data_IF_106086180069
#
_entry.id   IF_106086180069
#
_cell.length_a   1.000
_cell.length_b   1.000
_cell.length_c   1.000
_cell.angle_alpha   90.00
_cell.angle_beta   90.00
_cell.angle_gamma   90.00
#
_symmetry.space_group_name_H-M   'P 1'
#
loop_
_entity.id
_entity.type
_entity.pdbx_description
1 polymer ?
#
# COMPACT_ATOMS: atom_id res chain seq x y z
N UNK A 1 -64.91 7.04 -25.07
CA UNK A 1 -65.94 8.84 -25.11
C UNK A 1 -64.71 9.76 -23.98
N UNK A 2 -63.99 10.12 -24.90
CA UNK A 2 -63.07 10.90 -24.27
C UNK A 2 -63.89 12.20 -23.98
N UNK A 3 -63.60 12.37 -22.40
CA UNK A 3 -63.60 13.54 -22.20
C UNK A 3 -63.15 14.99 -22.17
N UNK A 4 -63.52 15.88 -23.16
CA UNK A 4 -62.91 16.83 -23.67
C UNK A 4 -63.12 18.47 -22.25
N UNK A 5 -61.94 18.88 -21.71
CA UNK A 5 -61.77 19.93 -21.03
C UNK A 5 -62.61 20.94 -21.16
N UNK A 6 -62.87 21.18 -22.46
CA UNK A 6 -63.36 22.87 -23.12
C UNK A 6 -64.03 22.05 -24.09
N UNK A 7 -65.02 22.96 -24.07
CA UNK A 7 -65.76 22.89 -25.33
C UNK A 7 -65.46 23.62 -26.58
N UNK A 8 -65.38 23.18 -27.47
CA UNK A 8 -64.77 23.92 -29.23
C UNK A 8 -66.07 24.41 -29.41
N UNK A 9 -65.45 25.67 -29.71
CA UNK A 9 -65.97 27.11 -30.30
C UNK A 9 -65.34 27.67 -31.38
N UNK A 10 -66.32 27.85 -32.52
CA UNK A 10 -65.85 28.39 -34.02
C UNK A 10 -65.49 29.70 -33.55
N UNK A 11 -64.47 30.27 -34.19
CA UNK A 11 -64.29 32.12 -33.91
C UNK A 11 -63.87 32.08 -35.57
N UNK A 12 -64.38 33.93 -35.89
CA UNK A 12 -64.60 34.52 -37.23
C UNK A 12 -63.00 34.63 -37.74
N UNK A 13 -62.40 35.05 -36.78
CA UNK A 13 -60.63 34.87 -36.51
C UNK A 13 -60.08 34.61 -35.30
N UNK A 14 -58.64 34.93 -35.67
CA UNK A 14 -57.90 34.33 -34.32
C UNK A 14 -57.71 35.40 -33.84
N UNK A 15 -57.77 36.58 -33.88
CA UNK A 15 -57.82 37.72 -32.82
C UNK A 15 -59.04 37.34 -31.99
N UNK A 16 -60.14 37.06 -32.24
CA UNK A 16 -61.60 36.48 -31.53
C UNK A 16 -61.05 35.50 -30.38
N UNK A 17 -60.06 35.11 -30.98
CA UNK A 17 -59.65 33.49 -29.40
C UNK A 17 -59.56 34.18 -28.16
N UNK A 18 -60.20 33.62 -27.35
CA UNK A 18 -59.55 33.86 -26.09
C UNK A 18 -57.84 33.82 -25.81
N UNK A 19 -57.04 34.81 -25.21
CA UNK A 19 -55.88 34.41 -24.67
C UNK A 19 -54.99 34.54 -25.96
N UNK A 20 -55.38 34.81 -27.65
CA UNK A 20 -54.94 34.45 -28.33
C UNK A 20 -53.46 35.29 -28.34
N UNK A 21 -53.13 36.47 -27.70
CA UNK A 21 -52.33 37.94 -27.78
C UNK A 21 -51.27 37.02 -26.59
N UNK A 22 -51.54 35.89 -25.81
CA UNK A 22 -50.93 35.39 -24.74
C UNK A 22 -49.98 34.76 -25.57
N UNK A 23 -50.61 33.61 -26.20
CA UNK A 23 -50.04 32.62 -27.54
C UNK A 23 -49.21 32.98 -28.46
N UNK A 24 -49.63 34.35 -29.21
CA UNK A 24 -48.80 34.96 -30.10
C UNK A 24 -47.72 35.54 -29.51
N UNK A 25 -47.35 36.11 -28.22
CA UNK A 25 -46.21 36.72 -28.04
C UNK A 25 -45.45 35.21 -27.38
N UNK A 26 -46.12 34.41 -26.90
CA UNK A 26 -45.51 33.16 -26.46
C UNK A 26 -44.30 32.57 -27.43
N UNK A 27 -45.31 32.53 -28.83
CA UNK A 27 -44.55 31.71 -30.38
C UNK A 27 -43.42 33.35 -30.75
N UNK A 28 -44.11 34.23 -30.23
CA UNK A 28 -43.08 34.89 -31.14
C UNK A 28 -41.53 35.55 -30.40
N UNK A 29 -41.78 34.97 -28.68
CA UNK A 29 -40.94 35.02 -27.82
C UNK A 29 -39.21 33.64 -28.40
N UNK A 30 -40.35 32.53 -28.46
CA UNK A 30 -39.88 31.43 -28.88
C UNK A 30 -39.09 31.31 -30.12
N UNK A 31 -39.80 31.92 -31.35
CA UNK A 31 -39.33 32.25 -32.32
C UNK A 31 -38.05 33.34 -32.46
N UNK A 32 -37.89 34.16 -31.51
CA UNK A 32 -36.74 34.84 -31.46
C UNK A 32 -35.56 34.39 -30.68
N UNK A 33 -35.97 33.25 -29.72
CA UNK A 33 -34.90 32.64 -28.60
C UNK A 33 -34.06 31.54 -29.89
N UNK A 34 -34.89 31.09 -30.59
CA UNK A 34 -34.49 30.02 -32.08
C UNK A 34 -33.54 30.82 -33.16
N UNK A 35 -33.73 32.13 -33.35
CA UNK A 35 -33.13 33.06 -34.46
C UNK A 35 -31.91 33.74 -33.67
N UNK A 36 -31.91 34.09 -32.29
CA UNK A 36 -30.74 34.62 -31.49
C UNK A 36 -30.08 33.23 -31.07
N UNK A 37 -30.73 31.88 -30.95
CA UNK A 37 -29.87 31.13 -30.56
C UNK A 37 -28.74 30.80 -31.48
N UNK A 38 -27.03 30.50 -31.17
CA UNK A 38 -25.97 30.55 -31.62
C UNK A 38 -26.01 29.43 -32.76
N UNK A 39 -26.24 29.25 -33.64
CA UNK A 39 -26.10 28.06 -34.45
C UNK A 39 -25.09 27.20 -34.50
N UNK A 40 -24.72 26.42 -33.55
CA UNK A 40 -23.56 25.66 -33.48
C UNK A 40 -23.21 25.17 -35.13
N UNK A 41 -22.34 25.57 -35.78
CA UNK A 41 -21.96 24.76 -36.65
C UNK A 41 -21.49 22.96 -36.63
N UNK A 42 -22.16 22.51 -37.17
CA UNK A 42 -21.95 21.00 -36.44
C UNK A 42 -20.59 20.33 -37.97
N UNK A 43 -19.26 21.11 -37.09
CA UNK A 43 -18.17 20.67 -37.51
C UNK A 43 -17.92 18.93 -38.06
N UNK A 44 -18.28 18.67 -39.24
CA UNK A 44 -17.75 16.93 -39.30
C UNK A 44 -16.42 17.25 -39.06
N UNK A 45 -15.69 16.73 -38.05
CA UNK A 45 -14.30 16.73 -37.76
C UNK A 45 -13.86 15.08 -38.59
N UNK A 46 -13.57 15.90 -39.98
CA UNK A 46 -12.36 14.95 -40.65
C UNK A 46 -10.98 14.16 -39.75
N UNK A 47 -11.79 13.63 -39.22
CA UNK A 47 -10.74 12.61 -38.31
C UNK A 47 -11.21 11.57 -37.69
N UNK A 48 -10.47 10.42 -38.24
CA UNK A 48 -10.25 8.74 -38.12
C UNK A 48 -10.96 9.36 -36.55
N UNK A 49 -11.68 8.08 -36.20
CA UNK A 49 -11.73 7.71 -34.44
C UNK A 49 -9.98 7.52 -33.66
N UNK A 50 -9.85 6.77 -34.71
CA UNK A 50 -8.48 5.97 -33.93
C UNK A 50 -7.48 7.35 -33.51
N UNK A 51 -7.65 8.41 -33.92
CA UNK A 51 -7.04 10.00 -33.40
C UNK A 51 -7.83 10.57 -32.56
N UNK A 52 -8.88 10.10 -31.95
CA UNK A 52 -9.78 11.00 -30.90
C UNK A 52 -8.99 9.54 -29.71
N UNK A 53 -8.34 8.56 -29.65
CA UNK A 53 -8.72 7.35 -28.75
C UNK A 53 -7.00 8.38 -28.14
N UNK A 54 -6.99 8.21 -26.92
CA UNK A 54 -5.30 8.95 -26.24
C UNK A 54 -4.70 7.66 -26.38
N UNK A 55 -3.14 8.07 -27.31
CA UNK A 55 -2.74 6.90 -27.32
C UNK A 55 -1.54 7.07 -25.87
N UNK A 56 -1.79 5.44 -25.70
CA UNK A 56 -1.12 5.37 -24.33
C UNK A 56 0.75 5.25 -24.98
N UNK A 57 1.84 5.68 -24.13
CA UNK A 57 2.88 5.85 -24.35
C UNK A 57 3.37 4.46 -25.00
N UNK A 58 4.40 4.35 -25.55
CA UNK A 58 4.78 2.67 -25.70
C UNK A 58 5.59 2.76 -24.28
N UNK A 59 5.60 1.42 -23.85
CA UNK A 59 6.74 1.19 -22.99
C UNK A 59 8.35 1.21 -22.77
N UNK A 60 8.76 1.46 -24.11
CA UNK A 60 10.20 2.07 -24.06
C UNK A 60 10.34 3.77 -23.73
N UNK A 61 9.34 4.37 -23.87
CA UNK A 61 9.57 5.67 -23.18
C UNK A 61 9.42 6.02 -21.72
N UNK A 62 8.75 4.63 -21.17
CA UNK A 62 8.04 4.92 -19.86
C UNK A 62 9.67 4.07 -18.98
N UNK A 63 10.82 4.19 -19.96
CA UNK A 63 12.06 3.32 -19.28
C UNK A 63 12.44 4.56 -18.52
N UNK A 64 13.05 4.07 -16.85
CA UNK A 64 13.74 2.86 -16.47
C UNK A 64 12.69 2.16 -15.73
N UNK A 65 12.55 0.66 -15.95
CA UNK A 65 11.91 -0.27 -15.35
C UNK A 65 12.62 -1.49 -15.17
N UNK A 66 12.48 -2.21 -14.53
CA UNK A 66 12.86 -3.60 -14.91
C UNK A 66 12.47 -4.71 -15.39
N UNK A 67 13.33 -5.44 -16.56
CA UNK A 67 13.02 -6.12 -17.52
C UNK A 67 13.36 -7.87 -17.69
N UNK A 68 14.46 -7.66 -17.16
CA UNK A 68 15.08 -8.96 -16.82
C UNK A 68 15.38 -9.87 -15.25
N UNK A 69 15.30 -10.86 -14.89
CA UNK A 69 15.77 -11.61 -13.87
C UNK A 69 17.31 -11.19 -13.95
N UNK A 70 17.63 -10.91 -13.04
CA UNK A 70 19.25 -10.40 -13.21
C UNK A 70 20.09 -11.12 -11.69
N UNK A 71 19.33 -11.60 -10.72
CA UNK A 71 20.35 -12.71 -10.12
C UNK A 71 19.20 -13.59 -9.16
N UNK A 72 19.50 -14.66 -8.78
CA UNK A 72 18.85 -15.16 -7.65
C UNK A 72 19.27 -15.72 -6.47
N UNK A 73 19.08 -15.26 -5.18
CA UNK A 73 19.25 -15.61 -4.13
C UNK A 73 18.63 -17.16 -3.59
N UNK A 74 19.29 -18.11 -3.10
CA UNK A 74 19.20 -19.17 -2.77
C UNK A 74 19.68 -19.24 -1.47
N UNK A 75 19.17 -20.25 -0.44
CA UNK A 75 19.63 -20.42 1.11
C UNK A 75 18.38 -20.82 1.98
N UNK A 76 17.35 -20.40 1.71
CA UNK A 76 16.29 -20.74 2.53
C UNK A 76 15.52 -22.02 1.76
N UNK A 77 14.93 -23.20 3.05
CA UNK A 77 14.53 -23.90 3.07
C UNK A 77 13.53 -24.38 2.59
N UNK A 78 12.66 -23.27 3.27
CA UNK A 78 11.12 -22.81 3.08
C UNK A 78 10.48 -22.18 2.33
N UNK A 79 9.56 -21.63 2.56
CA UNK A 79 8.75 -20.45 1.84
C UNK A 79 9.09 -18.94 2.44
N UNK A 80 9.59 -18.37 1.50
CA UNK A 80 9.93 -16.73 2.00
C UNK A 80 9.07 -16.08 1.48
N UNK A 81 8.69 -15.60 3.56
CA UNK A 81 7.73 -15.12 3.37
C UNK A 81 8.11 -13.34 3.21
N UNK A 82 8.91 -12.59 3.69
CA UNK A 82 8.63 -11.24 3.00
C UNK A 82 10.17 -11.14 3.08
N UNK A 83 10.40 -9.95 2.52
CA UNK A 83 12.09 -9.13 1.93
C UNK A 83 11.92 -7.80 2.71
N UNK A 84 12.84 -7.15 2.97
CA UNK A 84 12.97 -5.91 3.53
C UNK A 84 14.53 -5.23 3.12
N UNK A 85 14.82 -4.15 2.09
CA UNK A 85 15.80 -3.51 1.61
C UNK A 85 16.08 -2.45 2.42
N UNK A 86 17.47 -2.44 2.89
CA UNK A 86 18.33 -1.16 3.45
C UNK A 86 18.33 0.33 2.79
N UNK A 87 17.41 1.11 3.68
CA UNK A 87 17.78 2.79 3.43
C UNK A 87 18.60 2.98 1.69
N UNK A 88 20.01 2.67 2.17
CA UNK A 88 21.42 2.85 0.94
C UNK A 88 20.97 2.04 0.21
N UNK A 89 20.56 0.73 0.18
CA UNK A 89 20.41 -0.18 -0.84
C UNK A 89 21.57 -0.90 -1.15
N UNK A 90 22.28 -1.25 0.13
CA UNK A 90 23.66 -2.19 -0.52
C UNK A 90 23.14 -3.68 0.37
N UNK A 91 22.46 -3.66 1.22
CA UNK A 91 21.90 -4.59 2.08
C UNK A 91 20.44 -5.16 1.88
N UNK A 92 20.16 -5.97 2.14
CA UNK A 92 18.62 -6.79 2.08
C UNK A 92 18.19 -7.55 3.47
N UNK A 93 17.28 -7.68 3.85
CA UNK A 93 16.85 -8.82 5.49
C UNK A 93 15.93 -9.79 4.43
N UNK A 94 15.61 -11.24 4.63
CA UNK A 94 14.34 -12.12 4.55
C UNK A 94 14.11 -12.86 5.39
N UNK A 95 13.05 -13.01 5.23
CA UNK A 95 11.92 -13.66 6.61
C UNK A 95 11.59 -15.14 5.84
N UNK A 96 11.68 -16.25 7.02
CA UNK A 96 11.22 -17.23 5.98
C UNK A 96 10.58 -18.61 7.11
N UNK A 97 9.86 -19.18 6.62
CA UNK A 97 9.20 -20.42 7.28
C UNK A 97 10.35 -21.39 7.92
N UNK A 98 11.30 -21.39 7.02
CA UNK A 98 12.30 -22.14 7.86
C UNK A 98 13.19 -21.56 9.24
N UNK A 99 11.98 -20.73 9.86
CA UNK A 99 12.44 -19.89 11.01
C UNK A 99 13.99 -19.48 11.40
N UNK A 100 14.41 -18.91 9.92
CA UNK A 100 15.69 -18.01 9.52
C UNK A 100 15.40 -16.46 9.19
N UNK A 101 16.20 -15.93 9.69
CA UNK A 101 16.42 -14.54 8.72
C UNK A 101 17.59 -14.79 8.30
N UNK A 102 17.74 -14.22 7.13
CA UNK A 102 18.70 -13.81 6.83
C UNK A 102 19.02 -12.76 6.13
N UNK A 103 20.27 -12.33 5.89
CA UNK A 103 21.08 -10.83 5.77
C UNK A 103 21.77 -10.81 4.16
N UNK A 104 21.73 -10.62 3.26
CA UNK A 104 22.30 -10.60 2.10
C UNK A 104 22.94 -9.36 1.60
N UNK A 105 23.84 -9.23 1.23
CA UNK A 105 25.05 -8.25 0.22
C UNK A 105 24.08 -8.34 -1.27
N UNK A 106 23.17 -7.00 -1.48
CA UNK A 106 22.62 -7.26 -2.74
C UNK A 106 23.68 -7.41 -4.04
N UNK A 107 24.64 -6.98 -4.18
CA UNK A 107 25.76 -6.81 -5.21
C UNK A 107 26.02 -8.14 -5.51
N UNK A 108 26.50 -8.67 -4.45
CA UNK A 108 26.87 -10.28 -4.46
C UNK A 108 25.97 -11.37 -4.09
N UNK A 109 25.04 -11.19 -4.46
CA UNK A 109 24.36 -12.28 -3.53
C UNK A 109 24.07 -13.16 -2.23
N UNK A 110 25.47 -12.50 -1.62
CA UNK A 110 25.72 -13.39 -0.58
C UNK A 110 25.31 -13.15 0.27
N UNK A 111 24.71 -14.37 0.99
CA UNK A 111 24.17 -14.62 2.49
C UNK A 111 25.40 -14.05 2.98
N UNK A 112 25.26 -13.16 4.16
CA UNK A 112 26.16 -12.16 5.07
C UNK A 112 26.55 -13.23 6.48
N UNK A 113 24.80 -13.03 6.74
CA UNK A 113 24.20 -13.73 8.19
C UNK A 113 23.54 -14.85 8.08
N UNK A 114 23.09 -15.44 8.82
CA UNK A 114 21.75 -16.66 9.23
C UNK A 114 21.72 -16.47 10.85
N UNK A 115 20.63 -16.00 10.91
CA UNK A 115 20.03 -15.67 12.18
C UNK A 115 18.81 -16.41 12.62
N UNK A 116 19.03 -17.41 13.53
CA UNK A 116 17.85 -18.90 13.79
C UNK A 116 16.88 -17.77 14.60
N UNK A 117 15.58 -18.09 14.46
CA UNK A 117 14.61 -18.34 15.46
C UNK A 117 13.90 -19.04 16.00
N UNK A 118 13.33 -18.64 17.26
CA UNK A 118 12.44 -20.09 17.54
C UNK A 118 11.18 -20.27 17.10
N UNK A 119 10.45 -19.81 16.00
CA UNK A 119 9.41 -20.11 15.67
C UNK A 119 9.48 -18.95 14.03
N UNK A 120 8.13 -19.56 13.16
CA UNK A 120 8.04 -19.02 11.66
C UNK A 120 8.65 -17.71 11.96
N UNK A 121 8.97 -17.01 10.56
CA UNK A 121 9.23 -15.51 10.53
C UNK A 121 8.15 -15.30 9.68
N UNK A 122 7.40 -14.12 10.14
CA UNK A 122 6.01 -13.87 9.10
C UNK A 122 6.39 -12.88 8.24
N UNK A 123 7.19 -12.04 9.21
CA UNK A 123 7.39 -10.41 8.08
C UNK A 123 8.46 -9.88 9.05
N UNK A 124 9.22 -9.20 8.41
CA UNK A 124 10.58 -8.27 8.27
C UNK A 124 10.89 -6.61 8.00
N UNK A 125 10.83 -6.48 8.57
CA UNK A 125 10.99 -4.86 8.29
C UNK A 125 12.49 -3.91 8.61
N UNK A 126 12.86 -3.79 7.93
CA UNK A 126 14.29 -2.81 7.65
C UNK A 126 14.23 -1.10 8.52
N UNK A 127 14.49 -0.35 9.25
CA UNK A 127 13.97 0.69 9.72
C UNK A 127 14.53 1.88 8.12
N UNK A 128 13.76 2.92 8.05
CA UNK A 128 13.49 3.77 6.97
C UNK A 128 14.90 4.70 6.93
N UNK A 129 15.44 4.63 8.45
CA UNK A 129 15.78 5.91 9.10
C UNK A 129 17.59 5.35 8.77
N UNK A 130 18.26 6.22 7.50
CA UNK A 130 19.60 5.81 7.25
C UNK A 130 20.58 5.89 8.47
N UNK A 131 20.42 6.65 9.55
CA UNK A 131 21.08 7.17 10.76
C UNK A 131 20.83 5.67 11.40
N UNK A 132 20.14 4.57 11.59
CA UNK A 132 19.94 3.59 12.51
C UNK A 132 20.16 2.12 11.42
N UNK A 133 20.66 1.44 12.19
CA UNK A 133 20.52 -0.07 11.61
C UNK A 133 19.72 -1.02 11.97
N UNK A 134 18.80 -0.72 12.04
CA UNK A 134 17.72 -1.90 12.94
C UNK A 134 16.57 -2.57 12.01
N UNK A 135 16.56 -4.02 12.04
CA UNK A 135 16.02 -4.87 11.46
C UNK A 135 14.39 -5.20 12.51
N UNK A 136 13.58 -4.99 12.22
CA UNK A 136 12.25 -5.47 13.04
C UNK A 136 11.78 -7.20 12.49
N UNK A 137 11.79 -7.96 13.00
CA UNK A 137 11.50 -9.06 12.68
C UNK A 137 10.11 -9.68 13.65
N UNK A 138 9.49 -10.07 13.27
CA UNK A 138 8.00 -10.83 13.77
C UNK A 138 8.32 -12.10 13.54
N UNK A 139 8.35 -12.83 14.55
CA UNK A 139 8.04 -14.43 14.90
C UNK A 139 7.29 -14.76 16.11
N UNK A 140 5.94 -15.69 15.83
CA UNK A 140 5.07 -16.16 16.52
C UNK A 140 4.35 -14.58 17.27
N UNK A 141 4.35 -14.61 18.27
CA UNK A 141 3.92 -13.64 19.20
C UNK A 141 4.75 -12.52 19.53
N UNK A 142 6.47 -12.87 19.29
CA UNK A 142 7.37 -12.05 19.53
C UNK A 142 8.11 -11.28 18.51
N UNK A 143 8.35 -10.02 18.72
CA UNK A 143 8.90 -8.67 17.84
C UNK A 143 10.75 -8.73 18.42
N UNK A 144 10.79 -9.16 17.34
CA UNK A 144 12.71 -8.87 17.66
C UNK A 144 13.05 -7.63 17.02
N UNK A 145 13.66 -7.09 17.98
CA UNK A 145 14.68 -5.89 17.32
C UNK A 145 16.37 -6.10 16.99
N UNK A 146 16.71 -6.40 16.12
CA UNK A 146 17.92 -6.76 15.81
C UNK A 146 18.80 -5.63 15.18
N UNK A 147 20.15 -5.81 15.72
CA UNK A 147 21.29 -5.02 15.01
C UNK A 147 21.92 -5.91 14.19
N UNK A 148 21.95 -5.81 12.46
CA UNK A 148 22.57 -6.80 12.03
C UNK A 148 24.24 -6.54 12.08
N UNK A 149 24.72 -5.79 12.18
CA UNK A 149 26.54 -5.00 12.55
C UNK A 149 26.83 -5.42 11.21
N UNK A 150 25.98 -4.88 10.06
CA UNK A 150 26.24 -4.91 8.74
C UNK A 150 26.56 -3.25 8.79
N UNK A 151 27.68 -2.89 7.42
CA UNK A 151 27.39 -1.17 7.37
C UNK A 151 28.78 -0.46 7.77
N UNK A 152 28.30 0.36 8.09
CA UNK A 152 29.39 1.55 8.82
C UNK A 152 29.24 1.35 10.27
N UNK A 153 30.56 1.18 10.89
CA UNK A 153 30.94 0.65 12.62
C UNK A 153 30.35 1.84 13.34
N UNK A 154 30.08 3.13 13.02
CA UNK A 154 29.71 4.37 13.55
C UNK A 154 28.14 4.13 13.78
N UNK A 155 27.37 3.79 13.36
CA UNK A 155 25.79 3.69 12.56
C UNK A 155 25.55 2.48 13.76
N UNK A 156 26.20 1.26 13.36
CA UNK A 156 26.04 -0.25 14.20
C UNK A 156 26.18 0.12 15.90
N UNK A 157 27.56 1.06 16.64
CA UNK A 157 27.51 1.43 17.24
C UNK A 157 26.42 2.56 18.34
N UNK A 158 26.17 3.35 17.32
CA UNK A 158 24.83 4.03 17.74
C UNK A 158 23.34 3.95 17.70
N UNK A 159 23.31 2.50 16.78
CA UNK A 159 22.01 1.89 16.98
C UNK A 159 21.73 0.58 18.35
N UNK A 160 23.58 0.23 18.78
CA UNK A 160 23.52 -0.19 20.19
C UNK A 160 22.94 0.61 21.17
N UNK A 161 23.34 1.45 21.29
CA UNK A 161 23.91 2.55 22.13
C UNK A 161 22.39 3.12 22.38
N UNK A 162 21.70 2.78 21.66
CA UNK A 162 20.04 3.60 21.48
C UNK A 162 19.11 2.60 21.98
N UNK A 163 19.54 1.07 21.51
CA UNK A 163 18.74 0.08 22.00
C UNK A 163 19.29 -0.57 23.23
N UNK A 164 20.43 0.09 23.67
CA UNK A 164 20.65 -0.57 25.36
C UNK A 164 20.13 0.56 26.21
N UNK A 165 19.64 1.63 25.85
CA UNK A 165 18.90 2.94 26.67
C UNK A 165 17.84 2.30 27.13
N UNK A 166 18.05 2.33 28.69
CA UNK A 166 16.19 1.62 29.04
C UNK A 166 16.12 3.30 29.84
N UNK A 167 15.03 3.40 29.34
CA UNK A 167 13.80 5.22 29.79
C UNK A 167 13.76 4.86 30.78
N UNK A 168 14.04 5.76 31.77
CA UNK A 168 13.40 5.77 33.16
C UNK A 168 11.80 5.79 33.35
N UNK A 169 10.99 4.60 33.88
CA UNK A 169 10.35 4.38 34.12
C UNK A 169 8.81 4.90 34.93
N UNK A 170 9.11 6.14 35.00
CA UNK A 170 7.82 7.32 35.11
C UNK A 170 6.83 7.10 34.21
N UNK A 171 6.48 6.84 33.39
CA UNK A 171 5.23 6.52 32.57
C UNK A 171 4.08 6.25 32.68
N UNK A 172 2.96 6.80 33.05
CA UNK A 172 1.65 6.24 33.88
C UNK A 172 1.37 5.38 32.56
N UNK A 173 1.53 4.24 32.90
CA UNK A 173 1.54 2.89 31.87
C UNK A 173 -0.70 2.52 31.89
N UNK A 174 -0.93 2.59 31.09
CA UNK A 174 -2.29 2.13 31.18
C UNK A 174 -2.70 0.13 31.16
N UNK A 175 -2.62 -0.62 31.87
CA UNK A 175 -3.12 -1.52 32.69
C UNK A 175 -3.29 -2.67 31.53
N UNK A 176 -4.14 -1.78 30.91
CA UNK A 176 -4.31 -2.79 29.27
C UNK A 176 -3.38 -2.82 28.18
N UNK A 177 -2.13 -1.82 28.53
CA UNK A 177 -1.17 -1.94 27.54
C UNK A 177 -0.21 -3.40 28.11
N UNK A 178 0.22 -3.39 29.51
CA UNK A 178 0.85 -4.03 30.33
C UNK A 178 0.33 -5.24 29.60
N UNK A 179 -0.90 -5.67 29.74
CA UNK A 179 -1.70 -7.21 29.48
C UNK A 179 -1.32 -7.49 28.17
N UNK A 180 -0.95 -6.56 27.28
CA UNK A 180 -1.08 -7.01 25.81
C UNK A 180 0.55 -7.23 25.24
N UNK A 181 1.63 -6.21 26.23
CA UNK A 181 3.01 -5.86 25.64
C UNK A 181 4.11 -6.19 26.33
N UNK A 182 4.83 -6.79 26.38
CA UNK A 182 5.85 -7.10 27.38
C UNK A 182 7.33 -6.27 26.90
N UNK A 183 7.95 -5.64 26.90
CA UNK A 183 9.29 -5.08 26.38
C UNK A 183 10.52 -6.01 27.90
N UNK A 184 11.38 -6.46 26.69
CA UNK A 184 12.68 -7.50 27.48
C UNK A 184 13.53 -7.04 26.77
N UNK A 185 14.86 -6.98 27.31
CA UNK A 185 16.51 -6.84 26.87
C UNK A 185 16.08 -8.55 26.39
N UNK A 186 17.36 -8.51 25.10
CA UNK A 186 17.23 -9.60 24.51
C UNK A 186 18.36 -10.59 25.97
N UNK A 187 17.73 -11.91 25.78
CA UNK A 187 19.02 -13.03 26.29
C UNK A 187 20.34 -12.79 26.00
N UNK A 188 21.37 -13.24 26.73
CA UNK A 188 22.96 -13.87 26.24
C UNK A 188 23.31 -14.41 25.29
N UNK A 189 22.45 -15.39 25.28
CA UNK A 189 22.20 -15.99 23.50
C UNK A 189 21.60 -14.95 22.38
N UNK A 190 20.21 -14.66 22.64
CA UNK A 190 19.84 -13.70 21.47
C UNK A 190 20.81 -12.45 21.33
N UNK A 191 21.57 -11.99 22.51
CA UNK A 191 22.60 -10.71 22.21
C UNK A 191 24.03 -11.15 21.37
N UNK A 192 23.73 -12.77 21.29
CA UNK A 192 25.16 -13.14 20.31
C UNK A 192 24.68 -12.93 19.03
N UNK A 193 23.12 -13.42 18.61
CA UNK A 193 22.71 -13.71 17.66
C UNK A 193 22.41 -11.91 16.70
N UNK A 194 22.67 -11.24 17.97
CA UNK A 194 22.52 -9.67 17.29
C UNK A 194 20.97 -9.15 17.67
N UNK A 195 20.29 -9.61 18.40
CA UNK A 195 18.92 -9.54 18.91
C UNK A 195 19.57 -8.34 20.03
N UNK A 196 18.81 -7.35 20.24
CA UNK A 196 18.63 -6.04 21.44
C UNK A 196 17.38 -5.97 21.98
N UNK A 197 16.63 -5.90 21.60
CA UNK A 197 15.17 -5.89 22.51
C UNK A 197 14.39 -6.67 21.98
N UNK A 198 13.50 -7.22 22.73
CA UNK A 198 12.42 -8.18 22.81
C UNK A 198 11.01 -7.77 22.89
N UNK A 199 9.95 -7.53 22.42
CA UNK A 199 8.73 -7.39 22.63
C UNK A 199 7.96 -8.60 22.45
N UNK A 200 7.07 -8.67 23.67
CA UNK A 200 6.39 -10.19 23.70
C UNK A 200 4.78 -9.63 23.40
N UNK A 201 3.74 -10.20 22.37
CA UNK A 201 2.55 -9.73 22.40
C UNK A 201 1.91 -11.11 22.75
N UNK A 202 0.32 -10.57 23.19
CA UNK A 202 -0.15 -11.60 23.55
C UNK A 202 -0.30 -12.09 22.46
N UNK A 203 -0.71 -11.84 21.11
CA UNK A 203 -1.35 -12.75 20.29
C UNK A 203 -0.09 -12.94 19.24
N UNK A 204 -0.38 -14.07 18.12
CA UNK A 204 0.99 -14.00 17.02
C UNK A 204 0.93 -12.52 16.11
N UNK A 205 2.42 -12.24 15.76
CA UNK A 205 2.35 -11.01 14.83
C UNK A 205 1.64 -11.51 13.12
N UNK A 206 1.19 -10.79 12.72
CA UNK A 206 1.22 -10.82 11.03
C UNK A 206 2.04 -10.14 10.32
N UNK A 207 1.96 -8.55 10.79
CA UNK A 207 3.30 -7.60 10.07
C UNK A 207 3.48 -6.57 10.78
N UNK A 208 4.63 -6.20 10.60
CA UNK A 208 5.64 -5.05 11.24
C UNK A 208 5.61 -3.75 10.07
N UNK A 209 5.59 -3.04 10.28
CA UNK A 209 6.15 -1.56 9.75
C UNK A 209 6.93 -0.59 10.63
N UNK A 210 7.25 0.21 9.67
CA UNK A 210 8.15 1.50 10.34
C UNK A 210 7.63 2.67 9.12
N UNK A 211 7.40 3.82 10.70
CA UNK A 211 7.08 4.95 10.62
C UNK A 211 8.39 5.61 9.61
N UNK A 212 8.19 6.41 8.62
CA UNK A 212 9.66 7.15 8.25
C UNK A 212 10.36 7.09 8.72
N UNK A 213 10.48 8.34 10.17
CA UNK A 213 10.89 8.39 10.78
C UNK A 213 12.19 7.71 11.57
N UNK A 214 11.61 6.32 11.77
CA UNK A 214 12.79 5.09 12.32
C UNK A 214 12.46 5.46 13.87
N UNK A 215 11.38 5.60 14.79
CA UNK A 215 11.17 5.91 15.93
C UNK A 215 10.28 4.97 16.12
N UNK A 216 9.17 5.07 15.59
CA UNK A 216 8.20 4.21 15.74
C UNK A 216 7.65 2.99 14.59
N UNK A 217 6.92 2.06 15.39
CA UNK A 217 6.70 0.50 14.58
C UNK A 217 5.11 0.51 14.75
N UNK A 218 4.69 -0.07 13.91
CA UNK A 218 3.47 -0.38 14.25
C UNK A 218 3.49 -1.69 13.93
N UNK A 219 2.58 -2.39 15.16
CA UNK A 219 2.89 -4.35 14.60
C UNK A 219 0.98 -4.48 14.40
N UNK A 220 0.77 -5.95 13.71
CA UNK A 220 -0.60 -5.99 14.01
C UNK A 220 -0.75 -7.76 13.92
N UNK A 221 -1.65 -7.60 14.82
CA UNK A 221 -2.22 -9.08 15.24
C UNK A 221 -3.47 -9.14 15.14
N UNK A 222 -4.10 -9.69 14.17
CA UNK A 222 -5.29 -9.97 13.46
C UNK A 222 -6.54 -10.91 14.21
N UNK A 223 -5.67 -11.54 15.30
CA UNK A 223 -6.69 -11.78 16.07
C UNK A 223 -6.46 -11.08 17.62
N UNK A 224 -6.17 -10.12 17.40
CA UNK A 224 -6.06 -9.48 18.98
C UNK A 224 -7.04 -8.70 19.44
N UNK A 225 -8.55 -8.62 18.13
CA UNK A 225 -9.74 -7.49 18.40
C UNK A 225 -9.54 -6.38 18.49
N UNK A 226 -10.19 -5.78 19.81
CA UNK A 226 -9.77 -4.41 19.65
C UNK A 226 -8.02 -4.13 19.84
N UNK A 227 -7.44 -4.95 20.38
CA UNK A 227 -5.47 -4.74 20.48
C UNK A 227 -4.81 -5.02 19.28
N UNK A 228 -5.71 -5.32 17.81
CA UNK A 228 -5.20 -5.94 17.10
C UNK A 228 -4.31 -5.10 16.09
N UNK A 229 -3.54 -3.74 16.58
CA UNK A 229 -2.94 -2.77 15.99
C UNK A 229 -2.49 -2.40 17.21
N UNK A 230 -0.89 -2.41 17.17
CA UNK A 230 -0.73 -1.20 18.57
C UNK A 230 0.96 -0.54 17.52
N UNK A 231 0.82 0.71 18.44
CA UNK A 231 2.71 0.97 17.84
C UNK A 231 3.40 1.77 19.10
N UNK A 232 4.50 0.95 18.82
CA UNK A 232 5.43 0.94 19.78
C UNK A 232 6.53 2.28 19.53
N UNK A 233 7.16 3.10 20.43
CA UNK A 233 8.11 3.97 20.64
C UNK A 233 9.45 3.15 21.00
N UNK A 234 10.41 3.31 19.73
CA UNK A 234 11.48 2.69 20.66
C UNK A 234 12.49 3.67 21.37
N UNK A 235 12.73 4.90 21.64
CA UNK A 235 13.19 5.86 22.17
C UNK A 235 12.51 5.67 23.29
N UNK A 236 11.46 5.71 23.89
CA UNK A 236 10.61 5.67 25.35
C UNK A 236 10.50 4.16 25.81
N UNK A 237 10.95 3.24 24.98
CA UNK A 237 10.46 1.75 25.22
C UNK A 237 8.90 1.65 25.95
N UNK A 238 7.79 2.60 24.41
CA UNK A 238 6.59 2.65 24.85
C UNK A 238 5.33 1.89 24.25
N UNK A 239 4.49 1.39 24.32
CA UNK A 239 3.30 0.82 23.31
C UNK A 239 2.06 1.86 23.46
N UNK A 240 1.50 1.50 22.36
CA UNK A 240 0.33 2.52 22.39
C UNK A 240 -0.79 1.76 21.62
N UNK A 241 -2.03 2.12 22.22
CA UNK A 241 -3.08 1.49 21.07
C UNK A 241 -3.73 2.80 19.95
N UNK A 242 -3.61 2.71 18.92
CA UNK A 242 -4.17 3.75 17.84
C UNK A 242 -5.45 4.53 17.87
N UNK A 243 -6.28 3.44 18.51
CA UNK A 243 -7.62 3.33 18.39
C UNK A 243 -8.54 2.58 19.50
N UNK A 244 -8.95 3.06 20.02
CA UNK A 244 -10.30 2.37 21.13
C UNK A 244 -11.13 1.17 20.64
N UNK A 245 -11.66 0.96 19.48
CA UNK A 245 -12.82 -0.18 18.61
C UNK A 245 -12.06 -0.35 17.36
N UNK A 246 -11.66 -1.63 17.17
CA UNK A 246 -11.36 -2.23 15.84
C UNK A 246 -12.86 -3.17 15.35
N UNK A 247 -13.70 -2.95 14.67
CA UNK A 247 -14.63 -3.70 13.71
C UNK A 247 -14.13 -4.27 12.74
N UNK A 248 -14.01 -5.89 12.80
CA UNK A 248 -13.69 -6.77 11.50
C UNK A 248 -11.71 -6.72 11.81
N UNK A 249 -11.36 -7.76 11.55
CA UNK A 249 -9.77 -8.64 11.49
C UNK A 249 -8.84 -7.82 10.87
N UNK A 250 -8.21 -7.00 11.29
CA UNK A 250 -7.12 -6.20 11.12
C UNK A 250 -6.01 -7.28 10.32
N UNK A 251 -5.86 -6.77 9.09
CA UNK A 251 -4.69 -7.34 8.19
C UNK A 251 -3.39 -6.84 7.33
N UNK A 252 -3.56 -5.01 7.61
CA UNK A 252 -2.47 -4.91 7.71
C UNK A 252 -2.58 -3.37 7.95
N UNK A 253 -1.28 -2.76 8.28
CA UNK A 253 -1.45 -0.98 8.53
C UNK A 253 -0.39 -0.50 7.65
N UNK A 254 -0.54 0.80 7.93
CA UNK A 254 0.61 1.25 7.50
C UNK A 254 0.47 3.09 8.01
N UNK A 255 1.59 3.57 7.97
CA UNK A 255 1.99 5.10 8.19
C UNK A 255 1.83 6.16 6.95
N UNK A 256 1.16 7.32 7.06
CA UNK A 256 1.68 7.82 6.12
C UNK A 256 2.63 8.58 6.07
N UNK A 257 3.30 9.15 4.98
CA UNK A 257 4.69 9.63 4.79
C UNK A 257 4.79 10.96 5.29
N UNK A 258 4.12 11.65 5.42
CA UNK A 258 4.09 13.16 5.55
C UNK A 258 3.26 13.81 6.73
N UNK A 259 1.76 13.13 6.48
CA UNK A 259 0.70 13.42 7.74
C UNK A 259 0.66 12.89 9.07
N UNK A 260 0.08 13.03 9.84
CA UNK A 260 0.12 11.89 11.08
C UNK A 260 -0.98 11.33 11.14
N UNK A 261 -1.25 10.61 10.03
CA UNK A 261 -2.39 9.49 9.83
C UNK A 261 -2.01 8.24 9.72
N UNK A 262 -2.92 7.15 10.28
CA UNK A 262 -2.87 6.18 10.07
C UNK A 262 -3.43 5.06 9.37
N UNK A 263 -3.13 4.56 8.57
CA UNK A 263 -3.79 3.22 7.74
C UNK A 263 -4.02 2.24 8.25
N UNK A 264 -4.89 1.61 8.38
CA UNK A 264 -5.97 0.06 9.17
C UNK A 264 -6.54 -0.32 8.17
N UNK A 265 -6.06 -1.11 7.26
CA UNK A 265 -6.93 -2.38 6.58
C UNK A 265 -7.66 -3.94 7.16
N UNK A 266 -8.67 -3.26 7.57
CA UNK A 266 -9.74 -4.65 7.87
C UNK A 266 -9.62 -5.73 6.57
N UNK A 267 -10.53 -6.71 6.86
CA UNK A 267 -10.84 -7.53 5.65
C UNK A 267 -11.44 -6.86 4.38
N UNK A 268 -12.37 -5.90 4.61
CA UNK A 268 -13.31 -5.54 3.59
C UNK A 268 -13.22 -3.64 3.46
N UNK A 269 -12.26 -3.06 4.09
CA UNK A 269 -12.34 -1.94 4.32
C UNK A 269 -11.01 -1.36 4.75
N UNK A 270 -10.74 0.25 4.48
CA UNK A 270 -9.63 0.69 4.94
C UNK A 270 -10.25 1.56 5.99
N UNK A 271 -9.18 1.90 6.93
CA UNK A 271 -9.84 3.40 7.95
C UNK A 271 -8.46 4.06 7.85
N UNK A 272 -8.58 5.00 7.75
CA UNK A 272 -7.13 6.22 8.34
C UNK A 272 -7.77 7.33 9.35
N UNK A 273 -7.00 6.64 10.59
CA UNK A 273 -7.31 7.60 11.59
C UNK A 273 -6.07 8.51 11.61
N UNK A 274 -6.37 9.98 12.36
CA UNK A 274 -5.52 10.79 12.95
C UNK A 274 -5.07 10.65 14.05
N UNK A 275 -3.73 10.02 14.60
CA UNK A 275 -2.77 9.83 15.55
C UNK A 275 -2.65 11.03 16.41
N UNK A 276 -2.93 12.10 16.13
CA UNK A 276 -3.08 12.99 16.78
C UNK A 276 -4.46 13.05 17.36
N UNK A 277 -5.45 13.29 17.09
CA UNK A 277 -6.60 13.47 17.69
C UNK A 277 -7.76 11.98 17.87
N UNK A 278 -6.94 10.86 17.39
CA UNK A 278 -7.22 10.03 17.44
C UNK A 278 -8.84 9.61 17.48
N UNK A 279 -8.97 10.20 16.12
CA UNK A 279 -10.34 9.91 15.50
C UNK A 279 -10.04 8.99 14.48
N UNK A 280 -11.57 8.94 13.81
CA UNK A 280 -11.50 8.32 12.28
C UNK A 280 -11.75 9.49 11.67
N UNK A 281 -10.79 9.83 10.32
CA UNK A 281 -10.91 11.09 9.60
C UNK A 281 -11.51 10.15 8.04
N UNK A 282 -11.40 9.11 7.54
CA UNK A 282 -11.83 8.50 6.38
C UNK A 282 -12.27 7.09 6.28
N UNK A 283 -13.17 6.33 5.41
CA UNK A 283 -13.08 5.03 5.55
C UNK A 283 -13.31 4.82 3.53
N UNK A 284 -12.35 3.84 3.42
CA UNK A 284 -12.82 3.70 2.33
C UNK A 284 -13.03 2.09 1.83
N UNK A 285 -14.12 2.23 1.23
CA UNK A 285 -14.35 1.34 0.57
C UNK A 285 -13.89 0.55 -0.53
N UNK A 286 -13.56 -0.57 -0.67
CA UNK A 286 -12.73 -1.62 -1.35
C UNK A 286 -13.94 -2.59 -2.49
N UNK A 287 -14.74 -3.14 -1.63
CA UNK A 287 -15.65 -3.85 -2.50
C UNK A 287 -15.04 -5.03 -2.84
N UNK A 288 -14.21 -5.56 -2.49
CA UNK A 288 -13.32 -7.10 -2.27
C UNK A 288 -13.65 -7.96 -1.05
N UNK A 289 -13.78 -8.91 -0.98
CA UNK A 289 -13.79 -9.92 -0.11
C UNK A 289 -12.68 -10.27 1.22
N UNK A 290 -11.02 -10.08 0.31
CA UNK A 290 -10.40 -9.40 1.43
C UNK A 290 -9.21 -9.02 1.21
N UNK A 291 -9.04 -7.94 1.73
CA UNK A 291 -7.39 -7.21 1.37
C UNK A 291 -6.44 -7.82 2.02
N UNK A 292 -5.15 -8.00 0.96
CA UNK A 292 -4.37 -9.04 1.10
C UNK A 292 -3.04 -7.78 1.88
N UNK A 293 -3.11 -6.91 1.11
CA UNK A 293 -1.60 -6.16 1.33
C UNK A 293 -2.32 -4.56 0.97
N UNK A 294 -1.29 -3.04 1.27
CA UNK A 294 -1.29 -1.96 1.16
C UNK A 294 0.01 -1.40 0.90
N UNK A 295 0.20 -0.65 -0.30
CA UNK A 295 1.05 0.44 -0.26
C UNK A 295 1.27 1.69 -0.45
N UNK A 296 0.80 2.78 0.11
CA UNK A 296 1.10 4.19 -0.25
C UNK A 296 1.92 4.95 -0.82
N UNK A 297 1.57 5.56 -2.15
CA UNK A 297 2.31 6.75 -2.65
C UNK A 297 3.49 7.55 -1.80
N UNK A 298 5.01 7.75 -2.30
CA UNK A 298 5.32 8.82 -1.29
C UNK A 298 5.48 9.56 -1.11
N UNK A 299 4.06 10.58 -1.79
CA UNK A 299 3.44 11.50 -1.86
C UNK A 299 2.24 12.00 -1.05
N UNK A 300 2.13 10.17 -0.70
CA UNK A 300 0.80 10.29 0.73
C UNK A 300 -0.71 10.77 0.08
N UNK A 301 -1.03 10.48 -1.72
CA UNK A 301 -2.20 11.44 -2.28
C UNK A 301 -2.55 9.88 -2.59
N UNK A 302 -2.06 9.07 -2.85
CA UNK A 302 -2.66 7.71 -3.48
C UNK A 302 -1.99 6.47 -2.80
N UNK A 303 -2.75 5.62 -3.01
CA UNK A 303 -2.50 3.87 -2.25
C UNK A 303 -3.35 3.04 -2.73
N UNK A 304 -2.51 2.34 -2.96
CA UNK A 304 -2.60 0.61 -3.74
C UNK A 304 -2.97 -0.32 -2.59
N UNK A 305 -3.92 -1.24 -3.50
CA UNK A 305 -4.10 -2.29 -2.10
C UNK A 305 -4.38 -3.18 -3.47
N UNK A 306 -3.57 -4.54 -2.90
CA UNK A 306 -3.90 -5.71 -3.26
C UNK A 306 -5.01 -6.49 -2.10
N UNK A 307 -5.65 -7.32 -3.27
CA UNK A 307 -6.48 -8.61 -2.34
C UNK A 307 -6.49 -9.72 -3.33
N UNK A 308 -7.44 -10.65 -2.37
CA UNK A 308 -7.19 -11.67 -2.11
C UNK A 308 -7.95 -12.06 -3.41
N UNK A 309 -9.23 -11.83 -3.91
CA UNK A 309 -9.88 -11.58 -5.47
C UNK A 309 -9.04 -11.16 -6.75
N UNK A 310 -8.18 -11.43 -6.43
CA UNK A 310 -7.09 -10.95 -8.38
C UNK A 310 -7.17 -9.60 -8.09
N UNK A 311 -7.80 -8.38 -7.63
CA UNK A 311 -7.78 -7.11 -7.95
C UNK A 311 -7.11 -6.68 -7.18
N UNK A 312 -6.41 -5.41 -7.78
CA UNK A 312 -5.46 -4.21 -7.54
C UNK A 312 -6.37 -3.08 -7.72
N UNK A 313 -6.79 -1.77 -6.23
CA UNK A 313 -7.66 -0.61 -6.18
C UNK A 313 -6.54 -0.39 -6.07
N UNK A 314 -6.83 1.37 -6.97
CA UNK A 314 -5.90 2.27 -6.60
C UNK A 314 -7.17 2.97 -6.16
N UNK A 315 -6.71 4.24 -5.01
CA UNK A 315 -7.45 4.81 -4.63
C UNK A 315 -6.64 6.27 -4.50
N UNK A 316 -7.44 7.29 -5.02
CA UNK A 316 -7.24 8.89 -4.81
C UNK A 316 -7.44 9.09 -3.80
N UNK A 317 -6.59 9.45 -2.69
CA UNK A 317 -7.23 10.02 -1.07
C UNK A 317 -8.12 11.16 -1.09
N UNK A 318 -7.59 12.42 -1.49
CA UNK A 318 -8.28 13.68 -1.92
C UNK A 318 -9.30 13.45 -2.82
N UNK A 319 -9.66 12.88 -3.42
CA UNK A 319 -10.78 12.67 -4.54
C UNK A 319 -12.19 12.09 -3.90
N UNK A 320 -12.09 11.04 -3.71
CA UNK A 320 -12.94 9.95 -3.42
C UNK A 320 -13.19 9.01 -1.81
N UNK A 321 -13.55 8.49 -1.48
CA UNK A 321 -13.88 7.34 -0.80
C UNK A 321 -13.69 5.48 -1.45
N UNK A 322 -14.21 5.70 -2.99
CA UNK A 322 -14.43 4.44 -3.49
C UNK A 322 -12.82 4.50 -4.32
N UNK A 323 -12.65 2.99 -5.04
CA UNK A 323 -11.71 3.26 -5.74
C UNK A 323 -11.26 3.96 -7.08
N UNK A 324 -10.63 4.68 -7.14
CA UNK A 324 -10.31 5.52 -8.26
C UNK A 324 -10.38 4.46 -9.99
N UNK A 325 -9.45 3.52 -9.78
CA UNK A 325 -9.39 2.10 -10.65
C UNK A 325 -9.42 1.21 -9.89
N UNK A 326 -10.23 0.14 -10.69
CA UNK A 326 -9.77 -1.29 -10.22
C UNK A 326 -8.95 -1.82 -11.57
N UNK A 327 -7.94 -3.16 -11.29
CA UNK A 327 -6.68 -3.40 -11.90
C UNK A 327 -6.82 -4.81 -12.17
N UNK A 328 -7.17 -5.81 -13.16
CA UNK A 328 -7.45 -7.19 -13.08
C UNK A 328 -6.27 -8.27 -14.27
N UNK A 329 -5.10 -7.38 -13.18
CA UNK A 329 -3.99 -7.93 -13.89
C UNK A 329 -3.16 -9.25 -14.14
N UNK A 330 -3.64 -9.81 -12.71
CA UNK A 330 -3.30 -10.87 -11.99
C UNK A 330 -4.90 -12.22 -12.29
N UNK A 331 -4.13 -13.46 -12.64
CA UNK A 331 -5.16 -14.38 -12.43
C UNK A 331 -5.33 -15.47 -11.28
N UNK A 332 -4.62 -14.77 -9.93
CA UNK A 332 -4.71 -15.37 -8.82
C UNK A 332 -4.48 -14.35 -8.04
N UNK A 333 -4.70 -14.59 -6.32
CA UNK A 333 -4.71 -13.89 -5.62
C UNK A 333 -3.37 -12.43 -5.48
N UNK A 334 -3.88 -11.71 -5.51
CA UNK A 334 -2.05 -10.65 -5.37
C UNK A 334 -2.63 -10.56 -3.86
N UNK A 335 -1.07 -10.97 -3.54
CA UNK A 335 -0.44 -10.76 -2.12
C UNK A 335 0.18 -9.76 -1.62
N UNK A 336 1.23 -9.42 -2.53
CA UNK A 336 2.07 -7.65 -1.63
C UNK A 336 1.98 -6.40 -3.42
N UNK A 337 2.21 -5.57 -2.76
CA UNK A 337 2.33 -4.47 -3.56
C UNK A 337 3.13 -3.66 -3.10
N UNK A 338 3.78 -3.06 -3.93
CA UNK A 338 4.97 -1.92 -3.08
C UNK A 338 4.93 -1.08 -4.64
N UNK A 339 5.24 0.62 -3.62
CA UNK A 339 5.53 1.67 -4.65
C UNK A 339 6.82 2.22 -4.70
N UNK A 340 7.29 2.11 -5.73
CA UNK A 340 8.74 2.86 -5.82
C UNK A 340 9.02 3.84 -5.38
N UNK A 341 10.16 4.35 -4.22
CA UNK A 341 10.35 5.92 -3.74
C UNK A 341 10.50 6.98 -4.53
N UNK A 342 11.47 6.70 -5.85
CA UNK A 342 11.79 7.85 -6.88
C UNK A 342 11.31 7.87 -8.09
N UNK A 343 10.86 6.39 -8.13
CA UNK A 343 10.45 6.20 -9.70
C UNK A 343 8.99 6.35 -9.81
N UNK A 344 8.32 6.62 -10.86
CA UNK A 344 6.74 6.76 -10.96
C UNK A 344 6.91 4.98 -11.27
N UNK A 345 6.86 3.76 -10.37
CA UNK A 345 6.64 2.37 -10.75
C UNK A 345 5.88 1.76 -9.33
N UNK A 346 5.49 0.75 -9.93
CA UNK A 346 4.64 0.19 -8.66
C UNK A 346 4.98 -1.60 -8.99
N UNK A 347 5.06 -2.18 -8.18
CA UNK A 347 4.89 -3.86 -8.67
C UNK A 347 3.98 -4.52 -7.60
N UNK A 348 3.56 -5.68 -8.28
CA UNK A 348 2.77 -6.50 -7.69
C UNK A 348 3.09 -7.53 -7.76
N UNK A 349 3.11 -8.77 -6.49
CA UNK A 349 3.49 -10.19 -6.73
C UNK A 349 1.81 -10.78 -6.35
N UNK A 350 2.10 -11.87 -7.48
CA UNK A 350 0.81 -12.66 -6.89
C UNK A 350 1.29 -14.43 -7.11
N UNK A 351 0.01 -15.16 -6.55
CA UNK A 351 -0.20 -16.44 -6.22
C UNK A 351 0.37 -17.30 -8.04
N UNK A 352 -0.20 -16.36 -8.92
CA UNK A 352 0.25 -16.51 -10.55
C UNK A 352 1.74 -16.74 -11.06
N UNK A 353 2.56 -16.74 -9.70
CA UNK A 353 3.97 -16.75 -10.17
C UNK A 353 4.25 -15.77 -10.72
N UNK A 354 3.97 -14.88 -10.75
CA UNK A 354 4.42 -12.96 -11.52
C UNK A 354 4.09 -12.04 -10.51
N UNK A 355 5.44 -11.31 -10.95
CA UNK A 355 5.55 -10.58 -10.90
C UNK A 355 5.22 -9.02 -11.77
N UNK A 356 4.24 -8.57 -11.58
CA UNK A 356 4.08 -7.18 -12.64
C UNK A 356 4.66 -5.99 -12.55
N UNK A 357 4.79 -5.43 -12.93
CA UNK A 357 6.11 -3.65 -12.83
C UNK A 357 4.79 -3.09 -13.56
N UNK A 358 4.46 -2.10 -13.38
CA UNK A 358 3.45 -1.07 -13.74
C UNK A 358 4.06 0.13 -14.06
N UNK A 359 3.50 0.82 -14.66
CA UNK A 359 4.11 3.10 -14.61
C UNK A 359 2.47 3.13 -13.92
N UNK A 360 3.29 4.08 -12.64
CA UNK A 360 2.09 5.01 -11.84
C UNK A 360 2.65 6.71 -11.64
N UNK A 361 2.51 7.33 -12.85
CA UNK A 361 2.62 8.50 -12.61
C UNK A 361 1.38 9.19 -12.49
N UNK A 362 1.68 9.92 -11.10
CA UNK A 362 0.66 11.10 -10.66
C UNK A 362 1.06 12.46 -10.91
N UNK A 363 0.37 12.85 -11.68
CA UNK A 363 0.38 14.68 -11.45
C UNK A 363 0.25 15.35 -10.76
N UNK A 364 1.11 16.64 -10.78
CA UNK A 364 0.08 17.33 -9.38
C UNK A 364 -1.00 18.29 -10.33
N UNK A 365 -1.27 18.63 -11.13
CA UNK A 365 -2.62 19.09 -11.60
C UNK A 365 -3.82 18.28 -11.78
N UNK A 366 -4.55 18.86 -11.07
CA UNK A 366 -5.93 17.87 -10.96
C UNK A 366 -6.77 17.86 -12.21
N UNK A 367 -6.52 18.61 -13.76
CA UNK A 367 -6.93 18.20 -14.61
C UNK A 367 -6.37 17.14 -15.56
N UNK A 368 -4.74 16.49 -15.20
CA UNK A 368 -4.51 15.33 -15.67
C UNK A 368 -4.92 13.96 -14.96
N UNK A 369 -5.31 12.87 -15.64
CA UNK A 369 -5.61 11.88 -14.94
C UNK A 369 -4.27 11.08 -14.73
N UNK A 370 -4.18 10.28 -13.65
CA UNK A 370 -2.61 9.34 -13.44
C UNK A 370 -2.69 8.48 -14.53
N UNK A 371 -1.18 8.37 -15.14
CA UNK A 371 -0.86 7.45 -16.04
C UNK A 371 -0.63 6.33 -15.24
N UNK A 372 -1.69 5.03 -15.39
CA UNK A 372 -1.91 3.97 -14.84
C UNK A 372 -1.54 2.52 -15.76
N UNK A 373 -0.08 2.04 -16.51
CA UNK A 373 -0.21 1.27 -17.77
C UNK A 373 0.77 0.18 -17.04
N UNK A 374 0.63 -0.80 -17.19
CA UNK A 374 1.47 -1.96 -16.80
C UNK A 374 2.40 -2.18 -17.91
N UNK A 375 3.51 -2.21 -17.52
CA UNK A 375 4.92 -2.37 -18.25
C UNK A 375 5.64 -3.62 -18.66
N UNK A 376 5.59 -4.50 -17.75
CA UNK A 376 6.06 -5.77 -17.91
C UNK A 376 5.88 -6.89 -17.14
N UNK A 377 5.39 -7.92 -17.29
CA UNK A 377 5.22 -9.46 -16.74
C UNK A 377 6.59 -10.21 -16.46
N UNK A 378 6.66 -10.10 -15.54
CA UNK A 378 7.76 -11.23 -14.63
C UNK A 378 7.38 -12.49 -14.30
N UNK A 379 7.83 -13.41 -15.14
CA UNK A 379 7.75 -14.90 -14.77
C UNK A 379 8.37 -16.07 -14.19
N UNK A 380 9.02 -15.93 -12.74
CA UNK A 380 10.05 -16.98 -12.86
C UNK A 380 9.97 -17.70 -11.72
N UNK A 381 9.26 -17.48 -10.97
CA UNK A 381 9.15 -18.04 -9.97
C UNK A 381 8.24 -19.74 -10.04
N UNK A 382 8.60 -20.22 -9.38
CA UNK A 382 7.61 -21.83 -9.34
C UNK A 382 6.76 -21.90 -8.49
N UNK A 383 6.06 -22.37 -8.80
CA UNK A 383 4.90 -22.58 -7.31
C UNK A 383 5.19 -23.71 -6.95
N UNK A 384 4.43 -23.44 -5.37
CA UNK A 384 4.62 -24.66 -4.53
C UNK A 384 3.38 -24.56 -3.61
N UNK A 385 2.62 -25.44 -3.69
CA UNK A 385 1.68 -25.54 -2.62
C UNK A 385 0.48 -24.34 -2.72
N UNK A 386 0.08 -23.83 -4.18
CA UNK A 386 -0.96 -23.17 -4.21
C UNK A 386 -0.58 -21.15 -4.55
N UNK A 387 1.14 -21.35 -3.89
CA UNK A 387 1.38 -20.30 -3.21
C UNK A 387 2.68 -19.69 -4.85
N UNK A 388 2.50 -19.04 -5.17
CA UNK A 388 3.80 -18.03 -6.52
C UNK A 388 4.90 -16.98 -5.10
N UNK A 389 4.39 -15.89 -5.87
CA UNK A 389 4.98 -14.72 -4.96
C UNK A 389 4.37 -14.35 -3.86
N UNK A 390 4.92 -14.33 -2.37
CA UNK A 390 4.84 -13.94 -1.33
C UNK A 390 4.65 -12.21 -0.97
N UNK A 391 6.25 -12.04 -1.75
CA UNK A 391 5.92 -10.42 -0.77
C UNK A 391 7.08 -9.68 -1.92
N UNK A 392 6.72 -8.45 -2.55
CA UNK A 392 7.25 -7.70 -3.50
C UNK A 392 8.01 -6.13 -2.93
N UNK A 393 9.11 -5.80 -3.26
CA UNK A 393 9.92 -4.56 -2.84
C UNK A 393 10.47 -4.25 -3.21
N UNK A 394 10.98 -3.02 -3.31
CA UNK A 394 11.64 -2.54 -4.16
C UNK A 394 13.39 -1.54 -3.46
N UNK A 395 14.33 -1.71 -4.81
CA UNK A 395 15.05 -0.57 -3.94
C UNK A 395 15.11 0.31 -4.14
N UNK A 396 15.78 0.96 -2.59
CA UNK A 396 15.23 2.44 -2.43
C UNK A 396 15.71 3.67 -3.91
N UNK A 397 16.94 3.28 -4.35
CA UNK A 397 17.26 4.44 -5.30
C UNK A 397 17.14 3.88 -7.03
N UNK A 398 17.78 2.44 -7.47
CA UNK A 398 17.37 2.12 -8.46
C UNK A 398 16.28 1.63 -8.83
N UNK A 399 15.85 1.50 -9.90
CA UNK A 399 14.59 1.01 -10.69
C UNK A 399 14.91 -0.53 -10.26
N UNK A 400 14.89 -0.96 -9.14
CA UNK A 400 15.20 -2.97 -9.09
C UNK A 400 14.15 -3.11 -8.34
N UNK A 401 13.44 -4.47 -8.89
CA UNK A 401 12.37 -4.83 -7.90
C UNK A 401 12.93 -6.60 -7.14
N UNK A 402 12.34 -6.37 -5.87
CA UNK A 402 12.97 -7.88 -5.41
C UNK A 402 11.61 -8.37 -5.11
N UNK A 403 11.52 -9.65 -4.96
CA UNK A 403 10.59 -10.63 -5.40
C UNK A 403 11.00 -11.81 -3.96
N UNK A 404 10.01 -12.57 -3.56
CA UNK A 404 10.34 -13.46 -2.87
C UNK A 404 9.08 -14.87 -3.35
N UNK A 405 9.37 -15.61 -3.26
CA UNK A 405 8.61 -16.89 -3.80
C UNK A 405 8.63 -18.38 -2.83
N UNK A 406 7.49 -19.01 -3.08
CA UNK A 406 7.39 -20.18 -2.08
C UNK A 406 8.34 -21.00 -2.99
N UNK A 407 8.93 -21.14 -3.47
CA UNK A 407 10.24 -22.16 -4.06
C UNK A 407 11.51 -21.94 -3.82
N UNK A 408 11.33 -20.90 -2.17
CA UNK A 408 12.50 -20.68 -1.51
C UNK A 408 13.60 -19.42 -2.16
N UNK A 409 13.23 -18.86 -2.99
CA UNK A 409 14.19 -18.04 -3.69
C UNK A 409 14.12 -16.80 -3.42
N UNK A 410 14.68 -15.90 -3.41
CA UNK A 410 14.56 -14.51 -3.84
C UNK A 410 15.28 -14.11 -5.02
N UNK A 411 14.54 -13.22 -5.92
CA UNK A 411 14.95 -12.92 -7.08
C UNK A 411 14.86 -11.07 -7.12
N UNK A 412 15.97 -11.10 -7.83
CA UNK A 412 16.23 -9.59 -7.91
C UNK A 412 16.25 -9.50 -9.51
N UNK A 413 15.57 -8.10 -10.26
CA UNK A 413 14.79 -7.82 -11.55
C UNK A 413 15.25 -6.22 -11.43
N UNK A 414 15.79 -6.35 -12.68
CA UNK A 414 16.82 -5.10 -13.54
C UNK A 414 16.23 -4.36 -14.50
#
# INVERSE_FOLDING_TARGET
KRKLHFMPQKFKSLREVPAYSRYLRERFLRCLDLYLCPRAKRVKLNIDAEYLIPKLPSPRDLQPFPTVESMVYRGHTDLVRSVSVEPKGEYMVSGSDDKTVKIWEISTGRCIRTIDTEDVVRCVAWCPNSKLSIIAVATGSRLLLINPKVGDKLIIKKTDDLLAESPNLDVIDNERIKTAVQWANADTQEQEKGVRVVITHFKPIRQVTWHGRGDYLATVMPEGANRSALIHQLSKRRSQIPFSKSKGLVQCVLFHPVKPCFFVATQHNIRIYDLVKQELIKKLLTNSKWISGMSIHPKGDNLLVSTYDKKMLWFDLDLSTKPYQTMRLHRNAVRSVAFHLRYPLFASGSDDQAVIVSHGMVYNDLLQNPLIVPLKKLQTHEKRDEFGVLDVNWHPVQPWVFSTGADCTIRLYT
#
